data_IF_823009924370
#
_entry.id   IF_823009924370
#
_cell.length_a   1.000
_cell.length_b   1.000
_cell.length_c   1.000
_cell.angle_alpha   90.00
_cell.angle_beta   90.00
_cell.angle_gamma   90.00
#
_symmetry.space_group_name_H-M   'P 1'
#
loop_
_entity.id
_entity.type
_entity.pdbx_description
1 polymer ?
#
# COMPACT_ATOMS: atom_id res chain seq x y z
N UNK A 1 35.00 17.52 -23.54
CA UNK A 1 33.92 16.90 -23.13
C UNK A 1 32.42 16.86 -23.02
N UNK A 2 31.97 16.14 -23.75
CA UNK A 2 30.84 15.97 -24.31
C UNK A 2 30.06 15.46 -22.78
N UNK A 3 28.86 16.27 -21.64
CA UNK A 3 29.01 15.89 -20.84
C UNK A 3 28.03 14.47 -20.92
N UNK A 4 27.78 13.17 -20.65
CA UNK A 4 26.83 12.77 -21.04
C UNK A 4 25.95 12.72 -19.76
N UNK A 5 24.98 13.33 -20.41
CA UNK A 5 23.86 13.77 -19.71
C UNK A 5 22.38 12.02 -20.01
N UNK A 6 22.22 12.00 -18.68
CA UNK A 6 21.14 11.34 -18.59
C UNK A 6 19.82 11.38 -17.85
N UNK A 7 18.75 10.78 -18.39
CA UNK A 7 17.19 11.38 -17.86
C UNK A 7 16.93 10.46 -16.64
N UNK A 8 16.98 11.79 -15.51
CA UNK A 8 16.72 11.00 -13.86
C UNK A 8 14.92 11.70 -13.63
N UNK A 9 14.25 11.87 -14.69
CA UNK A 9 13.06 12.53 -14.60
C UNK A 9 12.34 12.59 -15.59
N UNK A 10 11.22 12.12 -16.45
CA UNK A 10 10.81 12.15 -17.04
C UNK A 10 8.95 11.96 -17.00
N UNK A 11 8.01 13.03 -17.56
CA UNK A 11 6.33 13.14 -17.67
C UNK A 11 6.05 13.64 -18.80
N UNK A 12 4.77 13.24 -18.97
CA UNK A 12 4.03 13.85 -20.79
C UNK A 12 3.01 14.07 -20.11
N UNK A 13 2.37 14.29 -18.55
CA UNK A 13 1.72 15.12 -17.75
C UNK A 13 1.17 16.31 -18.01
N UNK A 14 0.12 17.17 -18.01
CA UNK A 14 -0.52 18.49 -18.57
C UNK A 14 0.71 18.97 -16.90
N UNK A 15 1.28 18.52 -16.36
CA UNK A 15 1.51 19.51 -15.35
C UNK A 15 3.68 19.33 -15.38
N UNK A 16 3.62 18.51 -16.19
CA UNK A 16 5.37 18.26 -16.57
C UNK A 16 6.14 18.85 -16.22
N UNK A 17 5.90 20.62 -17.17
CA UNK A 17 6.63 21.28 -16.90
C UNK A 17 6.46 22.26 -15.58
N UNK A 18 5.46 22.42 -14.81
CA UNK A 18 5.85 22.62 -13.42
C UNK A 18 6.76 21.42 -12.40
N UNK A 19 6.21 20.21 -12.61
CA UNK A 19 7.09 19.03 -11.89
C UNK A 19 8.55 19.22 -12.18
N UNK A 20 9.07 18.76 -13.28
CA UNK A 20 10.50 19.27 -14.26
C UNK A 20 10.82 20.81 -13.40
N UNK A 21 10.25 21.74 -13.50
CA UNK A 21 10.90 23.00 -12.88
C UNK A 21 11.10 22.62 -11.51
N UNK A 22 10.25 22.21 -10.62
CA UNK A 22 10.56 21.75 -9.28
C UNK A 22 11.81 20.47 -9.20
N UNK A 23 12.02 19.79 -9.34
CA UNK A 23 12.97 19.03 -9.75
C UNK A 23 13.71 19.96 -10.10
N UNK A 24 14.22 20.30 -11.19
CA UNK A 24 15.24 21.03 -11.26
C UNK A 24 15.76 21.99 -9.79
N UNK A 25 14.77 22.98 -9.37
CA UNK A 25 15.23 23.79 -8.53
C UNK A 25 16.29 22.86 -7.45
N UNK A 26 15.48 21.47 -6.75
CA UNK A 26 16.23 21.12 -6.15
C UNK A 26 17.07 20.18 -6.19
N UNK A 27 17.39 19.66 -7.19
CA UNK A 27 18.41 19.30 -8.01
C UNK A 27 19.69 20.51 -7.71
N UNK A 28 19.02 21.76 -8.32
CA UNK A 28 20.00 22.38 -8.35
C UNK A 28 20.76 23.15 -7.28
N UNK A 29 19.81 22.86 -5.94
CA UNK A 29 19.75 23.89 -4.42
C UNK A 29 21.10 22.20 -4.35
N UNK A 30 20.60 20.95 -4.44
CA UNK A 30 21.76 19.84 -3.98
C UNK A 30 22.92 19.93 -4.61
N UNK A 31 22.66 21.15 -5.26
CA UNK A 31 24.70 21.44 -6.01
C UNK A 31 24.69 20.57 -7.24
N UNK A 32 23.63 20.04 -7.84
CA UNK A 32 23.85 19.42 -9.22
C UNK A 32 23.57 20.10 -10.12
N UNK A 33 24.20 19.64 -11.67
CA UNK A 33 24.19 20.44 -12.93
C UNK A 33 22.71 20.07 -13.82
N UNK A 34 21.55 20.14 -13.27
CA UNK A 34 20.35 19.28 -13.81
C UNK A 34 19.66 20.54 -15.49
N UNK A 35 18.97 20.00 -16.33
CA UNK A 35 18.83 20.69 -17.36
C UNK A 35 17.53 19.70 -17.90
N UNK A 36 16.88 20.82 -18.13
CA UNK A 36 15.50 20.46 -18.62
C UNK A 36 15.47 20.38 -20.44
N UNK A 37 14.30 19.05 -20.65
CA UNK A 37 14.89 18.95 -22.05
C UNK A 37 13.13 18.66 -22.47
N UNK A 38 12.35 19.25 -23.54
CA UNK A 38 10.96 19.69 -23.73
C UNK A 38 11.06 18.71 -25.01
N UNK A 39 9.71 18.70 -25.87
CA UNK A 39 9.44 17.66 -26.91
C UNK A 39 10.06 18.61 -28.19
N UNK A 40 10.48 19.62 -28.37
CA UNK A 40 11.05 20.36 -29.21
C UNK A 40 13.15 20.41 -29.33
N UNK A 41 13.58 19.06 -28.44
CA UNK A 41 14.74 18.39 -28.32
C UNK A 41 14.72 17.04 -29.26
N UNK A 42 15.30 17.12 -30.20
CA UNK A 42 15.33 15.45 -30.71
C UNK A 42 15.81 14.24 -29.50
N UNK A 43 14.75 13.18 -30.06
CA UNK A 43 15.19 12.04 -28.55
C UNK A 43 14.09 12.17 -27.69
N UNK A 44 13.20 13.48 -27.24
CA UNK A 44 12.42 13.54 -26.33
C UNK A 44 10.77 13.77 -26.38
N UNK A 45 9.92 12.29 -26.48
CA UNK A 45 8.47 12.10 -27.27
C UNK A 45 7.89 13.35 -27.36
N UNK A 46 6.96 13.48 -28.23
CA UNK A 46 6.01 14.66 -27.99
C UNK A 46 5.51 15.04 -27.17
N UNK A 47 4.87 16.43 -26.29
CA UNK A 47 4.69 16.36 -25.19
C UNK A 47 5.07 16.33 -24.00
N UNK A 48 6.12 15.41 -24.01
CA UNK A 48 7.07 15.36 -22.77
C UNK A 48 8.08 16.07 -22.58
N UNK A 49 8.61 16.10 -21.36
CA UNK A 49 9.62 17.17 -20.20
C UNK A 49 10.57 15.99 -19.89
N UNK A 50 11.83 15.58 -19.87
CA UNK A 50 12.29 15.08 -19.11
C UNK A 50 13.55 16.01 -18.66
N UNK A 51 14.28 15.68 -16.97
CA UNK A 51 15.25 16.70 -16.54
C UNK A 51 16.26 15.57 -16.73
N UNK A 52 17.61 16.03 -17.19
CA UNK A 52 18.44 15.19 -17.44
C UNK A 52 19.58 15.53 -16.48
N UNK A 53 21.00 14.90 -15.87
CA UNK A 53 22.17 15.14 -15.32
C UNK A 53 22.68 14.48 -15.67
N UNK A 54 23.96 15.44 -15.42
CA UNK A 54 25.33 14.37 -16.18
C UNK A 54 25.24 12.66 -15.14
N UNK A 55 26.01 12.07 -16.07
CA UNK A 55 25.87 10.91 -15.53
C UNK A 55 27.08 10.55 -14.22
N UNK A 56 27.89 11.35 -14.35
CA UNK A 56 28.16 11.11 -12.48
C UNK A 56 26.96 11.79 -11.29
N UNK A 57 26.21 12.38 -11.63
CA UNK A 57 25.25 13.10 -10.76
C UNK A 57 23.67 11.87 -10.82
N UNK A 58 24.05 11.25 -11.40
CA UNK A 58 22.83 10.19 -11.70
C UNK A 58 22.18 9.56 -10.33
N UNK A 59 22.99 9.10 -9.44
CA UNK A 59 22.58 8.31 -8.45
C UNK A 59 22.15 9.55 -7.17
N UNK A 60 23.24 10.58 -7.49
CA UNK A 60 22.78 11.71 -6.13
C UNK A 60 21.32 12.23 -6.73
N UNK A 61 21.76 12.42 -8.18
CA UNK A 61 19.96 12.99 -8.20
C UNK A 61 18.83 12.17 -8.04
N UNK A 62 18.78 10.77 -8.44
CA UNK A 62 17.53 9.65 -8.21
C UNK A 62 17.17 10.05 -6.93
N UNK A 63 18.38 9.95 -5.70
CA UNK A 63 18.09 10.04 -3.91
C UNK A 63 17.67 11.22 -3.82
N UNK A 64 17.54 12.58 -4.55
CA UNK A 64 17.02 13.75 -4.22
C UNK A 64 15.62 13.76 -5.04
N UNK A 65 15.60 13.28 -5.64
CA UNK A 65 13.76 13.15 -6.34
C UNK A 65 13.34 12.24 -5.78
N UNK A 66 13.98 11.10 -5.00
CA UNK A 66 12.88 10.14 -4.17
C UNK A 66 12.52 10.98 -2.92
N UNK A 67 13.45 11.83 -2.58
CA UNK A 67 13.54 11.91 -0.96
C UNK A 67 12.04 13.25 -1.22
N UNK A 68 11.97 14.34 -2.44
CA UNK A 68 11.31 15.10 -2.68
C UNK A 68 9.80 14.31 -2.63
N UNK A 69 9.64 13.63 -3.33
CA UNK A 69 8.25 12.58 -4.02
C UNK A 69 7.66 11.76 -2.68
N UNK A 70 8.86 11.71 -1.71
CA UNK A 70 8.24 11.26 -0.58
C UNK A 70 7.59 12.61 0.61
N UNK A 71 8.20 13.86 0.26
CA UNK A 71 7.80 14.96 0.72
C UNK A 71 6.23 15.27 0.39
N UNK A 72 6.23 15.65 -1.04
CA UNK A 72 4.84 16.04 -1.95
C UNK A 72 3.84 15.08 -1.94
N UNK A 73 4.31 13.67 -1.23
CA UNK A 73 3.03 12.99 -1.37
C UNK A 73 2.24 13.89 0.05
N UNK A 74 0.57 13.91 -0.98
CA UNK A 74 -0.26 14.76 0.73
C UNK A 74 0.17 13.69 1.85
N UNK A 75 -0.12 14.34 2.68
CA UNK A 75 -0.47 12.78 4.17
C UNK A 75 -1.64 12.33 3.90
N UNK A 76 -1.39 11.47 2.85
CA UNK A 76 -2.18 10.16 3.02
C UNK A 76 -1.47 9.26 4.26
N UNK A 77 -1.78 9.29 5.30
CA UNK A 77 -1.11 9.39 6.90
C UNK A 77 -0.50 7.84 6.71
N UNK A 78 0.96 8.40 6.53
CA UNK A 78 2.01 7.13 6.59
C UNK A 78 1.73 6.12 7.76
N UNK A 79 0.65 6.09 8.32
CA UNK A 79 -0.05 5.30 9.11
C UNK A 79 0.33 3.84 8.78
N UNK A 80 1.30 3.37 9.09
CA UNK A 80 1.32 1.84 9.78
C UNK A 80 -0.07 1.28 10.52
N UNK A 81 -0.78 2.42 11.14
CA UNK A 81 -1.76 1.86 11.88
C UNK A 81 -3.06 1.52 10.79
N UNK A 82 -3.09 1.98 9.64
CA UNK A 82 -4.08 1.05 8.62
C UNK A 82 -3.00 0.16 7.70
N UNK A 83 -2.40 -0.38 8.35
CA UNK A 83 -1.15 -1.29 7.69
C UNK A 83 -2.19 -2.65 7.84
N UNK A 84 -2.72 -3.88 7.10
CA UNK A 84 -3.53 -4.65 7.35
C UNK A 84 -2.76 -6.15 7.61
N UNK A 85 -2.86 -6.62 9.07
CA UNK A 85 -2.16 -7.58 9.97
C UNK A 85 -3.18 -8.39 9.45
N UNK A 86 -2.39 -10.01 9.63
CA UNK A 86 -3.20 -11.12 9.62
C UNK A 86 -3.76 -11.92 10.84
N UNK A 87 -5.08 -11.61 10.83
CA UNK A 87 -5.50 -12.33 12.15
C UNK A 87 -5.40 -14.12 12.65
N UNK A 88 -5.81 -14.24 11.08
CA UNK A 88 -6.21 -15.59 10.37
C UNK A 88 -5.75 -15.70 9.22
N UNK A 89 -5.48 -17.30 9.03
CA UNK A 89 -4.87 -17.77 7.81
C UNK A 89 -5.54 -19.11 7.89
N UNK A 90 -6.16 -19.45 6.56
CA UNK A 90 -6.52 -21.19 6.67
C UNK A 90 -6.15 -21.74 4.97
N UNK A 91 -6.33 -22.66 4.83
CA UNK A 91 -6.22 -23.56 3.37
C UNK A 91 -6.86 -25.16 3.49
N UNK A 92 -7.72 -25.56 4.64
CA UNK A 92 -8.27 -25.95 4.97
C UNK A 92 -9.90 -26.08 3.61
N UNK A 93 -10.39 -27.12 3.68
CA UNK A 93 -12.07 -27.37 2.93
C UNK A 93 -12.85 -26.37 3.75
N UNK A 94 -12.76 -26.34 5.50
CA UNK A 94 -13.31 -25.60 6.14
C UNK A 94 -12.68 -24.14 6.34
N UNK A 95 -11.58 -23.46 6.06
CA UNK A 95 -11.07 -22.52 6.06
C UNK A 95 -11.78 -21.04 5.71
N UNK A 96 -12.89 -21.68 4.76
CA UNK A 96 -13.46 -19.99 4.00
C UNK A 96 -14.71 -20.24 5.45
N UNK A 97 -15.25 -21.39 6.16
CA UNK A 97 -16.41 -21.39 7.27
C UNK A 97 -15.75 -20.43 8.62
N UNK A 98 -14.84 -21.25 8.73
CA UNK A 98 -13.63 -20.44 9.75
C UNK A 98 -13.12 -18.89 10.03
N UNK A 99 -12.94 -18.53 8.40
CA UNK A 99 -12.41 -17.10 8.37
C UNK A 99 -14.07 -16.30 8.15
N UNK A 100 -15.69 -16.49 7.26
CA UNK A 100 -16.69 -16.26 7.80
C UNK A 100 -16.76 -15.90 9.63
N UNK A 101 -16.54 -17.14 10.14
CA UNK A 101 -16.84 -16.98 11.80
C UNK A 101 -16.01 -15.95 12.48
N UNK A 102 -14.59 -16.22 12.00
CA UNK A 102 -13.52 -14.66 12.55
C UNK A 102 -13.99 -13.20 11.89
N UNK A 103 -14.62 -13.39 11.11
CA UNK A 103 -14.98 -12.18 10.33
C UNK A 103 -16.39 -11.56 11.45
N UNK A 104 -17.79 -12.33 11.76
CA UNK A 104 -18.62 -12.21 12.23
C UNK A 104 -18.59 -11.98 13.35
N UNK A 105 -17.31 -12.65 14.39
CA UNK A 105 -17.28 -12.05 15.62
C UNK A 105 -15.99 -11.12 15.51
N UNK A 106 -15.59 -10.24 14.68
CA UNK A 106 -14.89 -8.98 14.88
C UNK A 106 -15.99 -7.89 14.24
N UNK A 107 -17.35 -8.47 13.71
CA UNK A 107 -18.16 -7.43 13.40
C UNK A 107 -18.90 -7.23 14.90
N UNK A 108 -18.99 -8.07 15.51
CA UNK A 108 -19.96 -7.63 16.84
C UNK A 108 -19.17 -7.26 17.65
N UNK A 109 -17.82 -7.13 17.24
CA UNK A 109 -16.97 -5.97 18.39
C UNK A 109 -16.81 -4.77 17.22
N UNK A 110 -17.36 -4.39 16.23
CA UNK A 110 -17.11 -2.72 15.48
C UNK A 110 -15.57 -2.88 15.09
N UNK A 111 -15.35 -4.37 14.66
CA UNK A 111 -13.70 -3.84 14.60
C UNK A 111 -13.71 -4.12 12.86
N UNK A 112 -13.23 -3.21 12.32
CA UNK A 112 -12.76 -2.89 10.75
C UNK A 112 -11.87 -4.30 10.24
N UNK A 113 -11.99 -5.29 9.10
CA UNK A 113 -11.91 -6.30 8.63
C UNK A 113 -11.53 -6.68 7.29
N UNK A 114 -11.14 -7.19 6.79
CA UNK A 114 -11.03 -7.61 5.09
C UNK A 114 -10.74 -9.23 5.61
N UNK A 115 -12.02 -9.68 4.46
CA UNK A 115 -11.16 -11.09 4.18
C UNK A 115 -11.01 -11.22 3.01
N UNK A 116 -10.06 -11.68 2.86
CA UNK A 116 -8.76 -12.56 1.62
C UNK A 116 -8.99 -13.81 1.17
N UNK A 117 -8.87 -14.07 -0.12
CA UNK A 117 -9.33 -15.38 -0.55
C UNK A 117 -10.52 -15.09 -1.61
N UNK A 118 -9.88 -15.98 -2.60
CA UNK A 118 -10.44 -15.89 -4.13
C UNK A 118 -11.11 -17.52 -3.92
N UNK A 119 -12.41 -17.76 -3.73
CA UNK A 119 -12.70 -19.35 -3.89
C UNK A 119 -12.36 -19.78 -5.61
N UNK A 120 -12.18 -19.05 -5.94
CA UNK A 120 -12.13 -20.05 -7.34
C UNK A 120 -10.10 -20.29 -7.58
N UNK A 121 -9.28 -20.15 -7.31
CA UNK A 121 -8.11 -20.20 -7.24
C UNK A 121 -8.08 -21.19 -6.11
N UNK A 122 -7.87 -22.84 -6.27
CA UNK A 122 -7.32 -24.45 -5.41
C UNK A 122 -6.08 -24.28 -4.91
N UNK A 123 -5.16 -23.29 -4.80
CA UNK A 123 -4.14 -22.74 -3.72
C UNK A 123 -3.87 -21.65 -3.10
N UNK A 124 -4.93 -21.17 -2.99
CA UNK A 124 -5.13 -19.27 -2.03
C UNK A 124 -5.73 -20.03 -0.76
N UNK A 125 -4.96 -19.41 0.24
CA UNK A 125 -5.18 -19.38 1.31
C UNK A 125 -6.90 -18.34 1.78
N UNK A 126 -7.98 -18.63 2.73
CA UNK A 126 -8.57 -17.60 3.03
C UNK A 126 -7.75 -16.68 3.87
N UNK A 127 -7.61 -15.74 4.57
CA UNK A 127 -7.17 -14.80 4.93
C UNK A 127 -8.13 -13.83 5.81
N UNK A 128 -8.44 -13.21 7.20
CA UNK A 128 -9.01 -12.35 8.02
C UNK A 128 -7.34 -11.09 8.04
N UNK A 129 -7.96 -9.79 8.14
CA UNK A 129 -6.92 -9.08 8.35
C UNK A 129 -7.81 -7.85 8.44
N UNK A 130 -7.19 -7.63 9.83
CA UNK A 130 -7.60 -5.89 10.53
C UNK A 130 -6.37 -4.98 10.11
N UNK A 131 -6.81 -3.85 10.37
CA UNK A 131 -5.75 -2.83 10.96
C UNK A 131 -5.04 -3.04 11.90
N UNK A 132 -3.62 -2.60 11.88
CA UNK A 132 -2.56 -3.28 13.06
C UNK A 132 -3.08 -2.82 14.70
N UNK A 133 -3.62 -1.17 14.29
CA UNK A 133 -4.27 -0.73 15.43
C UNK A 133 -4.94 -1.72 16.15
N UNK A 134 -5.77 -2.19 15.24
CA UNK A 134 -7.18 -3.21 15.90
C UNK A 134 -6.78 -4.16 16.24
N UNK A 135 -5.36 -5.28 16.23
CA UNK A 135 -4.88 -6.27 16.30
C UNK A 135 -4.83 -6.64 17.68
N UNK A 136 -4.71 -5.75 18.59
CA UNK A 136 -4.53 -6.26 20.42
C UNK A 136 -6.49 -6.77 20.61
N UNK A 137 -6.98 -5.35 20.21
CA UNK A 137 -8.97 -5.54 20.26
C UNK A 137 -9.37 -6.94 19.39
N UNK A 138 -8.87 -7.07 18.10
CA UNK A 138 -9.13 -8.52 17.51
C UNK A 138 -8.52 -9.45 18.36
N UNK A 139 -7.31 -9.41 18.80
CA UNK A 139 -7.03 -11.08 19.29
C UNK A 139 -7.76 -11.09 20.47
N UNK A 140 -8.07 -10.24 21.52
CA UNK A 140 -8.75 -10.01 22.62
C UNK A 140 -10.13 -10.48 22.53
N UNK A 141 -10.67 -10.07 21.47
CA UNK A 141 -11.90 -10.42 21.39
C UNK A 141 -12.21 -11.96 20.57
N UNK A 142 -11.46 -12.44 19.80
CA UNK A 142 -11.63 -13.48 19.34
C UNK A 142 -11.41 -14.57 20.68
N UNK A 143 -10.13 -14.54 21.12
CA UNK A 143 -10.33 -15.28 22.57
C UNK A 143 -11.41 -14.94 23.83
N UNK A 144 -11.94 -14.33 23.37
CA UNK A 144 -12.96 -13.87 24.46
C UNK A 144 -14.29 -14.82 23.41
N UNK A 145 -14.75 -14.87 22.54
CA UNK A 145 -15.54 -15.07 21.91
C UNK A 145 -15.00 -17.00 22.03
N UNK A 146 -14.22 -17.47 22.02
CA UNK A 146 -13.38 -19.09 22.07
C UNK A 146 -13.82 -18.90 23.55
N UNK A 147 -13.69 -17.87 24.74
CA UNK A 147 -14.22 -18.61 26.04
C UNK A 147 -15.48 -18.43 25.98
N UNK A 148 -16.51 -18.17 25.62
CA UNK A 148 -17.83 -17.91 25.31
C UNK A 148 -18.51 -18.94 24.53
N UNK A 149 -17.68 -19.81 23.87
CA UNK A 149 -18.39 -20.99 23.11
C UNK A 149 -17.06 -22.03 23.85
N UNK A 150 -18.22 -23.33 24.80
CA UNK A 150 -18.65 -24.11 23.95
C UNK A 150 -20.28 -24.24 24.44
N UNK A 151 -20.51 -23.10 25.64
CA UNK A 151 -21.91 -23.44 26.45
C UNK A 151 -23.04 -22.76 25.83
N UNK A 152 -22.77 -21.82 24.53
CA UNK A 152 -23.92 -21.48 23.88
C UNK A 152 -24.40 -22.32 22.41
N UNK A 153 -24.02 -23.14 21.86
CA UNK A 153 -24.15 -24.21 20.94
C UNK A 153 -25.95 -25.04 21.03
N UNK A 154 -25.03 -25.40 22.69
CA UNK A 154 -26.07 -26.55 23.61
C UNK A 154 -27.61 -26.12 23.76
N UNK A 155 -27.75 -24.47 23.96
CA UNK A 155 -29.04 -24.22 24.22
C UNK A 155 -29.92 -23.94 22.81
N UNK A 156 -29.53 -24.07 21.76
CA UNK A 156 -30.43 -23.94 20.46
C UNK A 156 -31.03 -24.90 19.98
N UNK A 157 -30.51 -26.21 20.67
CA UNK A 157 -30.94 -27.73 20.22
C UNK A 157 -32.18 -27.61 21.05
N UNK A 158 -32.57 -27.39 22.41
CA UNK A 158 -33.29 -27.09 23.28
C UNK A 158 -34.76 -27.17 23.35
N UNK A 159 -34.65 -25.55 22.20
CA UNK A 159 -35.99 -25.07 21.93
C UNK A 159 -36.77 -25.33 20.82
N UNK A 160 -36.29 -26.73 20.41
CA UNK A 160 -37.08 -27.46 18.90
C UNK A 160 -37.45 -28.47 19.16
N UNK A 161 -37.49 -28.92 20.66
CA UNK A 161 -37.95 -30.22 21.06
C UNK A 161 -39.04 -30.03 21.94
N UNK A 162 -39.78 -28.83 22.25
CA UNK A 162 -40.75 -28.99 22.87
C UNK A 162 -42.20 -28.82 22.31
#
# INVERSE_FOLDING_TARGET
MEAELTTVFRSADPSAAEDASAVLDALADGGLNPAIFTDEYPGVPPGAVEVRVPAEEEARALELIAAMSATEAEPGDPGHDLDLVEIYSGMSATAELEAMSVRSVLDSYEIPNVLGGAAQIPTLSFVVKVPAVYYDRAVSALAEAEQAGPAAAEEAEQATEA
#
